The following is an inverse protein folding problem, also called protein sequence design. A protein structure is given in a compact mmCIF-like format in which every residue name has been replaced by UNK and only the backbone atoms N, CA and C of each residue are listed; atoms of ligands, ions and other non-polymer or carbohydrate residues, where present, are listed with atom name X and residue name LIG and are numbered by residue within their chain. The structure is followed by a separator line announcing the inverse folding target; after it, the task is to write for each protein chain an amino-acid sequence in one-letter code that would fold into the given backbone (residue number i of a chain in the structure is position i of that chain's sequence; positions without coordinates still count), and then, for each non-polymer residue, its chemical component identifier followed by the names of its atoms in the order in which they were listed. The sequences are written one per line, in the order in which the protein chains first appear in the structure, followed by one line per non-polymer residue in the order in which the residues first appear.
data_IF_144093885655
#
_entry.id   IF_144093885655
#
_cell.length_a   1.000
_cell.length_b   1.000
_cell.length_c   1.000
_cell.angle_alpha   90.00
_cell.angle_beta   90.00
_cell.angle_gamma   90.00
#
_symmetry.space_group_name_H-M   'P 1'
#
loop_
_entity.id
_entity.type
_entity.pdbx_description
1 polymer ?
#
# COMPACT_ATOMS: atom_id res chain seq x y z
N UNK A 1 -17.34 23.25 -1.49
CA UNK A 1 -17.63 21.60 -1.95
C UNK A 1 -18.94 21.61 -0.85
N UNK A 2 -20.48 21.12 -1.42
CA UNK A 2 -21.02 20.92 -0.66
C UNK A 2 -20.83 19.72 0.37
N UNK A 3 -21.66 19.99 1.44
CA UNK A 3 -21.44 19.26 3.08
C UNK A 3 -22.14 18.22 2.93
N UNK A 4 -22.53 17.17 1.52
CA UNK A 4 -24.05 16.49 1.90
C UNK A 4 -22.96 15.71 0.06
N UNK A 5 -21.64 15.80 -0.02
CA UNK A 5 -21.26 14.41 -0.90
C UNK A 5 -20.58 13.29 -0.01
N UNK A 6 -21.57 11.93 -0.36
CA UNK A 6 -21.18 10.91 -0.11
C UNK A 6 -20.20 10.36 -1.20
N UNK A 7 -19.37 9.24 -0.56
CA UNK A 7 -18.16 8.57 -0.85
C UNK A 7 -17.77 7.52 -0.96
N UNK A 8 -17.99 6.60 -1.77
CA UNK A 8 -18.09 5.69 -2.08
C UNK A 8 -16.34 5.03 -2.67
N UNK A 9 -15.78 3.81 -1.41
CA UNK A 9 -14.41 3.33 -1.74
C UNK A 9 -14.91 1.85 -2.05
N UNK A 10 -14.23 1.15 -2.78
CA UNK A 10 -14.19 -0.04 -3.28
C UNK A 10 -13.12 -0.82 -3.25
N UNK A 11 -12.50 -1.78 -2.56
CA UNK A 11 -11.41 -2.44 -2.58
C UNK A 11 -11.59 -3.98 -3.18
N UNK A 12 -10.87 -4.18 -4.16
CA UNK A 12 -11.53 -5.35 -5.02
C UNK A 12 -10.21 -6.24 -4.56
N UNK A 13 -9.92 -7.28 -3.45
CA UNK A 13 -9.05 -8.17 -3.27
C UNK A 13 -9.33 -9.31 -4.09
N UNK A 14 -8.43 -10.04 -3.93
CA UNK A 14 -8.23 -11.75 -5.05
C UNK A 14 -9.44 -12.73 -3.96
N UNK A 15 -9.96 -12.67 -2.87
CA UNK A 15 -10.68 -13.74 -2.46
C UNK A 15 -11.96 -12.84 -1.75
N UNK A 16 -12.03 -11.25 -1.58
CA UNK A 16 -12.94 -10.25 -0.99
C UNK A 16 -13.23 -9.33 -1.65
N UNK A 17 -14.16 -8.91 -1.50
CA UNK A 17 -14.31 -7.28 -2.21
C UNK A 17 -15.61 -6.61 -1.22
N UNK A 18 -14.61 -5.36 -0.51
CA UNK A 18 -15.20 -4.26 0.40
C UNK A 18 -15.37 -3.04 -0.04
N UNK A 19 -16.86 -2.88 0.35
CA UNK A 19 -16.95 -1.57 0.14
C UNK A 19 -17.32 -0.37 1.23
N UNK A 20 -16.93 0.76 1.37
CA UNK A 20 -17.40 1.52 2.47
C UNK A 20 -17.79 2.87 1.75
N UNK A 21 -18.90 3.28 2.30
CA UNK A 21 -19.36 4.58 2.25
C UNK A 21 -19.47 5.85 3.58
N UNK A 22 -18.77 6.85 3.02
CA UNK A 22 -18.06 7.67 3.53
C UNK A 22 -18.78 8.68 3.85
N UNK A 23 -19.07 9.82 4.73
CA UNK A 23 -19.94 10.83 4.85
C UNK A 23 -18.31 12.20 4.52
N UNK A 24 -18.83 13.40 4.23
CA UNK A 24 -17.57 14.30 3.93
C UNK A 24 -16.65 14.62 5.00
N UNK A 25 -17.03 14.48 6.09
CA UNK A 25 -15.74 14.59 7.35
C UNK A 25 -15.79 13.24 7.72
N UNK A 26 -15.67 11.75 7.18
CA UNK A 26 -14.97 10.66 6.64
C UNK A 26 -15.38 9.86 7.73
N UNK A 27 -16.59 10.33 8.15
CA UNK A 27 -17.51 9.17 8.73
C UNK A 27 -18.02 8.06 8.50
N UNK A 28 -17.98 6.85 8.54
CA UNK A 28 -18.66 5.62 7.71
C UNK A 28 -20.00 5.32 8.45
N UNK A 29 -20.61 5.70 6.95
CA UNK A 29 -22.02 5.74 6.93
C UNK A 29 -22.56 3.38 6.90
N UNK A 30 -21.86 3.01 5.73
CA UNK A 30 -21.85 2.01 5.27
C UNK A 30 -20.66 1.14 5.46
N UNK A 31 -20.54 0.22 5.37
CA UNK A 31 -19.45 -0.87 5.48
C UNK A 31 -19.99 -2.47 5.58
N UNK A 32 -19.77 -3.01 4.09
CA UNK A 32 -20.05 -4.10 3.49
C UNK A 32 -18.73 -4.96 2.85
N UNK A 33 -18.92 -6.22 2.92
CA UNK A 33 -17.90 -7.23 2.47
C UNK A 33 -18.54 -8.60 1.68
N UNK A 34 -18.37 -8.99 0.40
CA UNK A 34 -18.74 -9.70 -0.30
C UNK A 34 -17.27 -11.01 -0.57
N UNK A 35 -17.46 -12.17 -0.69
CA UNK A 35 -16.07 -12.80 -1.38
C UNK A 35 -16.25 -12.21 -2.89
N UNK A 36 -15.22 -12.65 -3.65
CA UNK A 36 -14.69 -12.40 -5.07
C UNK A 36 -15.33 -13.46 -5.81
N UNK A 37 -15.57 -12.86 -6.88
CA UNK A 37 -16.15 -13.57 -7.90
C UNK A 37 -14.88 -13.97 -8.55
N UNK A 38 -14.00 -15.28 -8.14
CA UNK A 38 -13.00 -15.60 -8.93
C UNK A 38 -12.67 -16.03 -9.76
N UNK A 39 -11.90 -15.32 -11.28
CA UNK A 39 -11.99 -16.46 -12.36
C UNK A 39 -13.20 -15.31 -13.08
N UNK A 40 -13.66 -14.57 -12.94
CA UNK A 40 -14.87 -13.99 -13.66
C UNK A 40 -14.51 -12.43 -13.68
N UNK A 41 -14.53 -12.02 -14.91
CA UNK A 41 -14.63 -10.52 -14.88
C UNK A 41 -16.25 -10.05 -14.75
N UNK A 42 -16.78 -10.55 -15.42
CA UNK A 42 -18.14 -10.06 -15.56
C UNK A 42 -19.14 -10.27 -14.30
N UNK A 43 -19.09 -11.10 -13.59
CA UNK A 43 -19.11 -11.66 -12.44
C UNK A 43 -18.91 -10.57 -11.36
N UNK A 44 -17.83 -10.54 -11.48
CA UNK A 44 -16.94 -9.53 -10.37
C UNK A 44 -17.66 -7.86 -10.23
N UNK A 45 -17.78 -7.75 -11.98
CA UNK A 45 -18.52 -6.06 -12.30
C UNK A 45 -19.83 -5.99 -11.87
N UNK A 46 -20.48 -7.46 -12.08
CA UNK A 46 -22.40 -7.29 -11.73
C UNK A 46 -21.49 -7.17 -9.94
N UNK A 47 -20.98 -8.19 -9.44
CA UNK A 47 -20.92 -7.53 -7.53
C UNK A 47 -20.66 -6.10 -7.59
N UNK A 48 -19.55 -5.74 -8.06
CA UNK A 48 -18.99 -3.94 -7.77
C UNK A 48 -20.41 -3.42 -8.03
N UNK A 49 -21.30 -3.62 -9.08
CA UNK A 49 -22.63 -2.88 -9.55
C UNK A 49 -23.63 -3.00 -8.61
N UNK A 50 -24.04 -4.24 -8.27
CA UNK A 50 -24.53 -4.44 -7.14
C UNK A 50 -24.22 -4.10 -5.95
N UNK A 51 -23.05 -4.02 -5.26
CA UNK A 51 -22.99 -3.23 -4.22
C UNK A 51 -22.87 -1.77 -4.12
N UNK A 52 -22.67 -0.90 -5.13
CA UNK A 52 -22.93 0.24 -5.01
C UNK A 52 -24.57 0.49 -4.95
N UNK A 53 -25.11 -0.27 -5.87
CA UNK A 53 -26.53 0.35 -6.19
C UNK A 53 -27.56 0.14 -5.12
N UNK A 54 -27.22 -0.90 -4.06
CA UNK A 54 -27.44 -1.51 -2.76
C UNK A 54 -27.24 -0.09 -1.67
N UNK A 55 -26.48 -0.02 -2.02
CA UNK A 55 -25.86 1.13 -0.67
C UNK A 55 -26.34 2.31 -0.86
N UNK A 56 -26.53 2.76 -2.45
CA UNK A 56 -27.21 4.26 -2.98
C UNK A 56 -28.79 3.64 -2.13
N UNK A 57 -29.31 2.84 -2.49
CA UNK A 57 -30.58 2.85 -2.43
C UNK A 57 -31.25 2.89 -0.52
N UNK A 58 -30.07 2.44 0.37
CA UNK A 58 -29.89 2.46 1.85
C UNK A 58 -30.08 3.92 2.32
N UNK A 59 -29.03 4.72 1.75
CA UNK A 59 -28.72 5.98 1.98
C UNK A 59 -29.63 6.72 1.14
N UNK A 60 -30.33 6.30 0.14
CA UNK A 60 -31.44 7.05 -0.64
C UNK A 60 -30.55 8.94 -1.42
N UNK A 61 -29.55 8.53 -2.30
CA UNK A 61 -28.60 8.89 -2.61
C UNK A 61 -27.86 8.42 -3.32
N UNK A 62 -27.48 8.88 -4.77
CA UNK A 62 -25.89 8.74 -5.31
C UNK A 62 -24.51 8.96 -4.47
N UNK A 63 -23.49 8.16 -4.69
CA UNK A 63 -21.99 8.25 -4.30
C UNK A 63 -21.36 8.27 -5.41
N UNK A 64 -20.14 9.07 -5.09
CA UNK A 64 -18.76 9.32 -6.19
C UNK A 64 -18.17 8.07 -5.22
N UNK A 65 -17.62 7.33 -6.51
CA UNK A 65 -17.15 5.72 -6.54
C UNK A 65 -15.82 6.06 -6.88
N UNK A 66 -15.06 5.76 -6.35
CA UNK A 66 -13.83 5.33 -6.41
C UNK A 66 -13.02 3.81 -6.19
N UNK A 67 -12.36 3.12 -7.00
CA UNK A 67 -11.95 1.36 -6.75
C UNK A 67 -10.23 1.46 -6.58
N UNK A 68 -10.32 1.26 -5.57
CA UNK A 68 -8.71 0.13 -5.41
C UNK A 68 -8.38 -1.32 -5.70
N UNK A 69 -7.63 -1.20 -6.51
CA UNK A 69 -7.55 -2.92 -7.17
C UNK A 69 -5.56 -3.57 -7.03
N UNK A 70 -5.77 -4.62 -6.94
CA UNK A 70 -4.06 -5.36 -6.60
C UNK A 70 -3.70 -5.30 -7.89
N UNK A 71 -3.38 -4.14 -8.48
CA UNK A 71 -2.84 -3.83 -10.27
C UNK A 71 -3.19 -2.15 -10.36
N UNK A 72 -2.89 -1.81 -11.54
CA UNK A 72 -2.86 -0.46 -12.10
C UNK A 72 -3.51 -0.32 -13.77
N UNK A 73 -4.16 0.93 -14.13
CA UNK A 73 -4.46 0.83 -15.38
C UNK A 73 -3.35 0.87 -16.26
N UNK A 74 -3.45 0.82 -17.00
CA UNK A 74 -2.35 1.16 -18.11
C UNK A 74 -2.61 2.53 -19.05
N UNK A 75 -1.56 3.50 -18.96
CA UNK A 75 -1.73 4.71 -19.82
C UNK A 75 -1.73 4.90 -20.91
N UNK A 76 -1.40 3.58 -21.72
CA UNK A 76 -1.51 3.96 -23.16
C UNK A 76 -3.28 3.33 -23.75
N UNK A 77 -3.69 1.62 -22.75
CA UNK A 77 -4.87 1.27 -23.07
C UNK A 77 -6.01 1.24 -22.11
N UNK A 78 -5.55 2.08 -20.88
CA UNK A 78 -6.61 1.60 -20.34
C UNK A 78 -6.94 0.34 -19.60
N UNK A 79 -6.35 -0.50 -20.04
CA UNK A 79 -6.39 -2.37 -19.27
C UNK A 79 -6.07 -2.27 -18.22
N UNK A 80 -6.49 -3.00 -17.42
CA UNK A 80 -5.62 -3.03 -16.14
C UNK A 80 -4.59 -4.02 -16.41
N UNK A 81 -3.55 -4.04 -15.67
CA UNK A 81 -2.48 -4.98 -15.98
C UNK A 81 -1.88 -5.03 -14.15
N UNK A 82 -0.77 -6.41 -13.98
CA UNK A 82 -0.37 -6.25 -13.40
C UNK A 82 -1.12 -6.58 -11.39
N UNK A 83 -2.19 -7.16 -12.09
CA UNK A 83 -3.24 -7.46 -11.01
C UNK A 83 -3.36 -9.22 -10.40
N UNK A 84 -2.73 -9.23 -9.48
CA UNK A 84 -2.97 -10.40 -8.49
C UNK A 84 -4.03 -11.42 -8.76
N UNK A 85 -5.36 -10.37 -8.80
CA UNK A 85 -6.90 -10.65 -9.07
C UNK A 85 -6.81 -10.86 -10.79
N UNK A 86 -6.04 -11.86 -11.86
CA UNK A 86 -5.85 -12.30 -13.00
C UNK A 86 -6.75 -11.98 -13.96
N UNK A 87 -7.64 -12.23 -14.09
CA UNK A 87 -8.85 -11.94 -14.43
C UNK A 87 -9.26 -10.77 -14.60
N UNK A 88 -8.86 -9.89 -13.69
CA UNK A 88 -8.90 -8.33 -14.42
C UNK A 88 -8.31 -7.84 -15.51
N UNK A 89 -6.66 -8.47 -15.41
CA UNK A 89 -5.81 -8.15 -16.12
C UNK A 89 -6.54 -8.42 -18.10
N UNK A 90 -6.08 -7.21 -18.58
CA UNK A 90 -6.62 -6.59 -20.14
C UNK A 90 -8.50 -6.42 -20.01
N UNK A 91 -8.78 -6.21 -18.94
CA UNK A 91 -10.43 -5.41 -19.37
C UNK A 91 -10.18 -3.77 -19.00
N UNK A 92 -11.08 -2.91 -19.24
CA UNK A 92 -10.84 -1.80 -18.73
C UNK A 92 -11.87 -1.72 -17.66
N UNK A 93 -11.69 -1.45 -16.66
CA UNK A 93 -12.50 -2.05 -15.42
C UNK A 93 -13.13 -0.89 -15.23
N UNK A 94 -12.53 0.58 -15.17
CA UNK A 94 -12.71 1.82 -14.79
C UNK A 94 -13.85 2.12 -15.98
N UNK A 95 -13.93 1.57 -17.24
CA UNK A 95 -14.61 2.50 -17.94
C UNK A 95 -16.11 1.26 -17.92
N UNK A 96 -15.71 0.33 -18.03
CA UNK A 96 -16.93 -0.99 -18.10
C UNK A 96 -17.35 -0.37 -17.05
N UNK A 97 -17.03 -0.07 -15.68
CA UNK A 97 -17.47 -0.14 -14.22
C UNK A 97 -18.90 1.26 -14.58
N UNK A 98 -18.23 2.82 -15.08
CA UNK A 98 -18.60 3.59 -15.07
C UNK A 98 -19.57 3.89 -16.02
N UNK A 99 -19.57 2.97 -17.30
CA UNK A 99 -20.99 2.65 -18.10
C UNK A 99 -21.92 1.67 -17.08
N UNK A 100 -22.23 1.07 -16.66
CA UNK A 100 -23.29 0.54 -15.53
C UNK A 100 -23.21 1.43 -14.87
N UNK A 101 -22.78 2.53 -14.01
CA UNK A 101 -23.35 3.02 -13.24
C UNK A 101 -23.88 4.31 -13.50
N UNK A 102 -23.69 4.95 -14.96
CA UNK A 102 -23.88 5.88 -15.91
C UNK A 102 -23.09 7.55 -15.11
N UNK A 103 -22.22 7.20 -14.59
CA UNK A 103 -20.90 8.21 -14.11
C UNK A 103 -19.65 7.61 -13.90
N UNK A 104 -18.59 8.81 -14.17
CA UNK A 104 -17.24 8.60 -13.86
C UNK A 104 -17.16 7.58 -12.89
N UNK A 105 -16.20 7.00 -12.90
CA UNK A 105 -15.28 6.34 -11.50
C UNK A 105 -13.86 6.07 -11.96
N UNK A 106 -13.33 6.60 -10.59
CA UNK A 106 -11.97 6.21 -10.89
C UNK A 106 -11.08 5.20 -10.57
N UNK A 107 -10.32 4.91 -10.74
CA UNK A 107 -9.17 3.41 -10.35
C UNK A 107 -8.11 4.04 -9.61
N UNK A 108 -7.64 3.02 -8.77
CA UNK A 108 -5.96 3.52 -8.33
C UNK A 108 -5.18 2.42 -7.76
N UNK A 109 -4.39 1.88 -7.58
CA UNK A 109 -3.36 0.62 -7.13
C UNK A 109 -4.04 0.98 -5.40
N UNK A 110 -3.79 -0.18 -4.61
CA UNK A 110 -4.09 -0.16 -3.62
C UNK A 110 -2.73 0.22 -2.73
N UNK A 111 -1.75 0.22 -2.73
CA UNK A 111 -0.50 1.33 -1.92
C UNK A 111 -1.10 2.47 -2.32
N UNK A 112 -1.49 2.99 -3.69
CA UNK A 112 -1.74 4.58 -3.85
C UNK A 112 -3.29 4.90 -3.04
N UNK A 113 -4.60 4.04 -2.58
CA UNK A 113 -5.39 3.71 -1.87
C UNK A 113 -4.76 4.40 -0.64
N UNK A 114 -3.83 3.25 0.02
CA UNK A 114 -3.52 3.52 1.61
C UNK A 114 -2.48 4.48 1.52
N UNK A 115 -1.79 5.33 0.80
CA UNK A 115 -1.20 6.33 1.04
C UNK A 115 -2.56 7.64 0.64
N UNK A 116 -3.22 7.39 0.36
CA UNK A 116 -4.27 8.94 0.08
C UNK A 116 -5.38 8.37 1.47
N UNK A 117 -5.35 7.56 1.61
CA UNK A 117 -6.04 7.26 3.24
C UNK A 117 -5.29 8.06 4.23
N UNK A 118 -4.18 7.51 3.93
CA UNK A 118 -2.93 7.74 5.67
C UNK A 118 -2.73 9.51 5.61
N UNK A 119 -2.69 10.12 3.96
CA UNK A 119 -2.68 11.29 3.94
C UNK A 119 -4.36 12.54 4.38
N UNK A 120 -5.05 12.03 4.00
CA UNK A 120 -6.49 12.79 4.04
C UNK A 120 -6.97 12.57 5.48
N UNK A 121 -7.06 11.39 5.85
CA UNK A 121 -8.04 11.18 7.38
C UNK A 121 -7.06 10.53 8.61
N UNK A 122 -6.00 10.13 7.56
CA UNK A 122 -5.02 8.77 8.66
C UNK A 122 -4.18 9.89 9.43
N UNK A 123 -2.67 9.21 9.53
CA UNK A 123 -1.86 9.41 10.21
C UNK A 123 -0.81 10.46 9.82
N UNK A 124 -1.34 10.72 8.41
CA UNK A 124 -0.38 11.99 7.64
C UNK A 124 -1.38 13.26 7.63
N UNK A 125 -2.58 13.46 8.01
CA UNK A 125 -3.15 14.06 7.96
C UNK A 125 -2.89 15.40 8.68
N UNK A 126 -2.65 16.76 7.71
CA UNK A 126 -2.52 17.57 7.96
C UNK A 126 -0.90 18.02 7.12
N UNK A 127 -0.30 16.53 6.75
CA UNK A 127 0.97 17.25 6.00
C UNK A 127 1.04 17.24 4.57
N UNK A 128 1.87 18.37 4.56
CA UNK A 128 1.84 18.74 2.91
C UNK A 128 2.17 17.52 1.68
N UNK A 129 3.35 16.83 2.16
CA UNK A 129 3.32 15.52 1.73
C UNK A 129 3.64 14.64 2.61
N UNK A 130 3.07 13.31 1.86
CA UNK A 130 3.28 12.00 2.78
C UNK A 130 3.44 10.77 1.70
N UNK A 131 4.06 9.63 2.18
CA UNK A 131 4.80 8.55 1.71
C UNK A 131 4.15 7.25 2.15
N UNK A 132 3.16 6.66 1.61
CA UNK A 132 2.25 5.81 2.22
C UNK A 132 3.57 4.31 1.68
N UNK A 133 3.51 3.36 2.51
CA UNK A 133 4.69 2.10 2.47
C UNK A 133 3.73 1.10 2.96
N UNK A 134 3.79 0.31 1.89
CA UNK A 134 3.57 -1.36 2.15
C UNK A 134 4.37 -2.31 2.80
N UNK A 135 4.34 -2.97 3.76
CA UNK A 135 5.64 -3.72 3.73
C UNK A 135 4.58 -5.07 4.29
N UNK A 136 4.08 -5.78 3.23
CA UNK A 136 3.41 -7.30 2.74
C UNK A 136 3.82 -8.25 2.58
N UNK A 137 3.04 -8.84 1.77
CA UNK A 137 3.46 -10.40 0.68
C UNK A 137 4.78 -9.63 -0.09
N UNK A 138 4.39 -8.68 -0.37
CA UNK A 138 5.02 -7.22 -1.42
C UNK A 138 5.69 -5.98 -1.03
N UNK A 139 6.26 -4.95 -1.56
CA UNK A 139 6.49 -4.13 -0.86
C UNK A 139 5.80 -3.20 -2.12
N UNK A 140 5.17 -2.03 -1.26
CA UNK A 140 4.48 -1.06 -2.52
C UNK A 140 4.64 0.35 -1.32
N UNK A 141 3.98 1.10 -2.75
CA UNK A 141 4.33 2.28 -2.14
C UNK A 141 3.58 3.66 -2.98
N UNK A 142 3.12 4.52 -2.16
CA UNK A 142 2.06 5.62 -2.71
C UNK A 142 2.62 6.81 -2.10
N UNK A 143 2.49 8.23 -3.09
CA UNK A 143 2.61 9.68 -2.77
C UNK A 143 1.92 10.52 -2.68
N UNK A 144 1.63 10.98 -1.93
CA UNK A 144 0.44 12.41 -1.95
C UNK A 144 1.32 13.83 -1.65
N UNK A 145 1.00 14.31 -2.59
CA UNK A 145 1.40 16.07 -2.40
C UNK A 145 0.35 16.65 -2.40
N UNK A 146 0.15 17.80 -1.36
CA UNK A 146 -1.10 18.34 -1.24
C UNK A 146 -2.29 17.64 -0.94
N UNK A 147 -2.78 16.73 -0.58
CA UNK A 147 -3.56 15.74 -0.59
C UNK A 147 -4.33 15.23 -1.91
N UNK A 148 -3.19 15.11 -3.08
CA UNK A 148 -3.69 14.98 -4.60
C UNK A 148 -2.63 13.51 -4.53
N UNK A 149 -3.48 12.54 -4.89
CA UNK A 149 -2.10 11.41 -5.48
C UNK A 149 -1.19 12.24 -6.48
N UNK A 150 -0.22 11.31 -6.21
CA UNK A 150 0.71 11.47 -7.25
C UNK A 150 0.60 9.98 -8.03
N UNK A 151 0.32 10.07 -9.65
CA UNK A 151 0.12 8.88 -10.22
C UNK A 151 1.54 8.77 -10.99
N UNK A 152 2.01 10.12 -11.49
CA UNK A 152 3.40 10.38 -12.59
C UNK A 152 2.88 9.95 -13.88
N UNK A 153 3.91 10.62 -14.74
CA UNK A 153 3.35 10.50 -16.13
C UNK A 153 3.80 8.80 -16.91
N UNK A 154 4.27 7.79 -15.97
CA UNK A 154 4.08 6.35 -16.44
C UNK A 154 3.17 5.64 -15.22
N UNK A 155 1.98 6.46 -14.57
CA UNK A 155 1.62 5.69 -13.50
C UNK A 155 1.91 4.76 -12.57
N UNK A 156 3.51 4.72 -12.37
CA UNK A 156 4.66 4.34 -11.54
C UNK A 156 5.01 5.15 -10.17
N UNK A 157 4.58 6.13 -9.94
CA UNK A 157 4.59 6.69 -8.88
C UNK A 157 4.85 5.98 -7.47
N UNK A 158 5.28 5.47 -6.95
CA UNK A 158 5.78 4.84 -5.63
C UNK A 158 6.26 3.70 -5.94
N UNK A 159 6.33 3.09 -6.79
CA UNK A 159 6.33 1.95 -7.14
C UNK A 159 8.51 1.45 -6.59
N UNK A 160 8.61 1.83 -5.64
CA UNK A 160 10.32 1.59 -5.06
C UNK A 160 10.09 0.44 -4.76
N UNK A 161 9.75 -0.37 -4.32
CA UNK A 161 9.77 -1.95 -4.01
C UNK A 161 10.74 -2.87 -4.88
N UNK A 162 10.61 -1.75 -6.41
CA UNK A 162 11.37 -2.93 -7.86
C UNK A 162 12.67 -2.07 -7.76
N UNK A 163 13.14 -0.87 -7.16
CA UNK A 163 14.38 0.02 -6.95
C UNK A 163 15.47 -1.41 -6.22
N UNK A 164 16.79 -0.92 -6.81
CA UNK A 164 17.82 -1.74 -5.81
C UNK A 164 17.80 -1.65 -4.63
N UNK A 165 18.08 -1.84 -3.81
CA UNK A 165 18.35 -1.96 -2.53
C UNK A 165 19.74 -1.07 -2.27
N UNK A 166 19.24 0.34 -1.71
CA UNK A 166 20.39 1.59 -1.52
C UNK A 166 21.37 1.17 -0.80
N UNK A 167 22.73 1.37 -1.15
CA UNK A 167 24.38 1.38 -0.83
C UNK A 167 23.96 -0.61 0.03
N UNK A 168 24.21 -1.01 -0.44
CA UNK A 168 24.16 -2.99 -0.33
C UNK A 168 25.45 -2.87 0.13
N UNK A 169 25.02 -3.66 0.89
CA UNK A 169 27.13 -4.58 1.25
C UNK A 169 27.39 -5.35 0.70
N UNK A 170 28.74 -6.44 1.12
CA UNK A 170 28.91 -6.85 -0.03
C UNK A 170 27.74 -8.59 -0.10
N UNK A 171 27.64 -8.79 1.04
CA UNK A 171 26.59 -10.28 1.55
C UNK A 171 25.36 -9.60 0.58
N UNK A 172 24.55 -8.09 0.28
CA UNK A 172 23.22 -8.37 -0.46
C UNK A 172 23.34 -8.21 -1.92
N UNK A 173 24.59 -7.95 -2.78
CA UNK A 173 25.28 -7.98 -3.85
C UNK A 173 25.63 -9.39 -4.45
N UNK A 174 25.39 -9.96 -5.53
CA UNK A 174 23.94 -9.33 -6.26
C UNK A 174 22.25 -9.58 -6.06
N UNK A 175 21.98 -10.18 -4.88
CA UNK A 175 20.55 -10.22 -4.06
C UNK A 175 20.03 -11.03 -4.85
N UNK A 176 18.71 -11.44 -4.26
CA UNK A 176 18.15 -12.54 -4.89
C UNK A 176 17.15 -12.28 -5.92
N UNK A 177 16.90 -12.88 -6.68
CA UNK A 177 16.25 -12.13 -8.31
C UNK A 177 15.07 -12.28 -7.64
N UNK A 178 14.81 -10.83 -7.85
CA UNK A 178 12.70 -10.25 -8.10
C UNK A 178 12.02 -11.17 -9.17
N UNK A 179 11.06 -11.31 -9.01
CA UNK A 179 9.90 -11.60 -10.26
C UNK A 179 9.93 -10.83 -11.18
N UNK A 180 10.22 -9.08 -11.12
CA UNK A 180 10.83 -8.15 -12.27
C UNK A 180 11.42 -8.76 -13.23
N UNK A 181 12.44 -10.16 -12.59
CA UNK A 181 13.92 -9.81 -13.27
C UNK A 181 14.79 -9.36 -13.17
N UNK A 182 14.73 -8.44 -12.33
CA UNK A 182 16.10 -7.76 -11.36
C UNK A 182 16.18 -8.20 -10.12
N UNK A 183 17.78 -8.38 -9.95
CA UNK A 183 18.14 -8.74 -8.44
C UNK A 183 18.25 -8.08 -7.71
N UNK A 184 18.07 -8.11 -6.17
CA UNK A 184 18.38 -7.40 -5.19
C UNK A 184 16.82 -6.20 -5.04
N UNK A 185 16.82 -5.99 -5.50
CA UNK A 185 15.25 -4.94 -5.86
C UNK A 185 14.92 -5.14 -4.23
N UNK A 186 14.53 -4.30 -3.27
CA UNK A 186 14.40 -3.50 -1.85
C UNK A 186 12.87 -4.57 -1.93
N UNK A 187 12.30 -5.03 -2.36
CA UNK A 187 11.13 -6.17 -2.24
C UNK A 187 11.52 -7.40 -1.78
N UNK A 188 12.45 -7.64 -2.22
CA UNK A 188 13.28 -9.20 -1.97
C UNK A 188 14.07 -8.95 -0.24
N UNK A 189 13.94 -7.59 0.40
CA UNK A 189 15.00 -7.80 1.66
C UNK A 189 13.52 -7.42 2.55
N UNK A 190 12.74 -6.63 2.18
CA UNK A 190 11.78 -5.47 2.60
C UNK A 190 10.53 -6.34 2.96
N UNK A 191 9.97 -7.08 2.08
CA UNK A 191 8.70 -7.96 2.39
C UNK A 191 8.79 -9.21 2.99
N UNK A 192 7.31 -9.22 4.08
CA UNK A 192 7.53 -10.16 4.71
C UNK A 192 8.32 -11.78 4.46
N UNK A 193 8.04 -12.24 3.29
CA UNK A 193 8.54 -13.34 2.96
C UNK A 193 9.98 -13.09 2.47
N UNK A 194 10.45 -11.75 2.20
CA UNK A 194 11.62 -11.52 2.54
C UNK A 194 12.47 -11.73 3.33
N UNK A 195 12.06 -10.92 4.30
CA UNK A 195 12.49 -11.04 5.92
C UNK A 195 12.60 -12.35 6.81
N UNK A 196 11.91 -13.69 6.40
CA UNK A 196 11.62 -14.78 6.81
C UNK A 196 12.68 -15.48 6.14
N UNK A 197 12.58 -15.04 4.26
CA UNK A 197 14.34 -15.97 3.93
C UNK A 197 15.21 -15.47 4.50
N UNK A 198 15.61 -14.43 4.68
CA UNK A 198 16.85 -13.81 5.33
C UNK A 198 16.85 -14.87 6.53
N UNK A 199 16.25 -14.77 7.34
CA UNK A 199 15.98 -15.59 8.34
C UNK A 199 16.08 -17.16 8.37
N UNK A 200 16.13 -17.55 7.51
CA UNK A 200 16.25 -19.08 7.19
C UNK A 200 17.63 -19.14 6.94
N UNK A 201 17.75 -18.36 5.41
CA UNK A 201 19.29 -18.29 5.32
C UNK A 201 20.48 -18.22 6.50
N UNK A 202 20.11 -17.56 7.78
CA UNK A 202 21.19 -17.54 8.29
C UNK A 202 21.34 -18.91 9.02
N UNK A 203 20.02 -19.51 9.38
CA UNK A 203 20.36 -20.82 9.83
C UNK A 203 19.32 -20.88 10.51
N UNK A 204 18.54 -19.77 10.87
CA UNK A 204 16.45 -20.32 11.41
C UNK A 204 15.87 -21.01 11.08
N UNK A 205 14.75 -21.51 12.22
CA UNK A 205 13.47 -22.14 11.66
C UNK A 205 12.81 -21.73 10.60
N UNK A 206 11.79 -22.25 9.61
CA UNK A 206 10.92 -21.71 8.86
C UNK A 206 9.53 -21.12 9.68
N UNK A 207 10.04 -19.82 10.23
CA UNK A 207 8.68 -19.24 10.69
C UNK A 207 8.75 -17.96 10.10
N UNK A 208 7.14 -17.46 10.16
CA UNK A 208 6.53 -16.23 9.89
C UNK A 208 6.98 -14.77 10.33
N UNK A 209 7.05 -13.75 9.82
CA UNK A 209 7.72 -12.17 10.35
C UNK A 209 7.06 -12.60 11.48
N UNK A 210 6.10 -12.20 11.94
CA UNK A 210 5.75 -12.35 13.72
C UNK A 210 6.59 -13.21 14.63
N UNK A 211 6.47 -14.02 13.92
CA UNK A 211 7.20 -14.98 14.79
C UNK A 211 8.84 -15.03 15.31
N UNK A 212 9.50 -14.30 14.00
CA UNK A 212 10.90 -14.27 13.92
C UNK A 212 10.91 -12.65 15.06
N UNK A 213 9.47 -11.95 14.84
CA UNK A 213 10.06 -10.64 15.70
C UNK A 213 9.40 -11.14 17.39
N UNK A 214 8.83 -12.30 17.58
CA UNK A 214 8.41 -12.85 19.09
C UNK A 214 9.76 -13.53 19.55
N UNK A 215 10.41 -13.98 18.55
CA UNK A 215 11.70 -15.13 18.78
C UNK A 215 12.83 -13.71 19.53
N UNK A 216 13.00 -12.67 18.61
CA UNK A 216 14.32 -11.87 19.17
C UNK A 216 13.62 -11.03 20.48
N UNK A 217 12.22 -10.64 20.90
CA UNK A 217 11.65 -10.30 21.73
C UNK A 217 12.25 -10.91 22.71
N UNK A 218 11.99 -12.98 22.81
CA UNK A 218 12.65 -13.77 23.72
C UNK A 218 14.18 -13.30 23.71
N UNK A 219 15.14 -13.00 23.50
CA UNK A 219 16.36 -13.11 23.35
C UNK A 219 17.07 -14.03 22.49
N UNK A 220 16.43 -14.84 21.40
CA UNK A 220 17.48 -15.46 20.03
C UNK A 220 18.02 -14.40 19.46
N UNK A 221 19.35 -14.36 19.46
CA UNK A 221 20.22 -13.71 19.05
C UNK A 221 20.19 -13.62 17.85
N UNK A 222 19.74 -14.78 16.41
CA UNK A 222 19.99 -15.10 15.79
C UNK A 222 18.60 -14.08 15.09
N UNK A 223 17.71 -13.92 15.87
CA UNK A 223 16.40 -13.47 15.10
C UNK A 223 16.70 -11.53 15.25
N UNK A 224 16.92 -12.03 16.47
CA UNK A 224 17.45 -9.95 17.08
C UNK A 224 18.60 -9.70 15.58
N UNK A 225 19.48 -10.66 15.29
CA UNK A 225 20.54 -10.25 14.11
C UNK A 225 19.96 -9.83 12.63
N UNK A 226 18.79 -10.87 12.61
CA UNK A 226 18.11 -10.64 11.23
C UNK A 226 16.89 -9.12 11.65
N UNK A 227 16.45 -9.08 12.88
CA UNK A 227 15.51 -8.25 12.63
C UNK A 227 16.63 -6.55 12.42
N UNK A 228 18.20 -6.47 13.17
CA UNK A 228 18.68 -5.08 13.01
C UNK A 228 18.97 -4.92 11.85
N UNK A 229 19.66 -6.11 10.89
CA UNK A 229 19.53 -6.16 9.77
C UNK A 229 18.41 -5.51 8.78
N UNK A 230 17.12 -5.97 9.03
CA UNK A 230 16.16 -5.69 8.31
C UNK A 230 15.95 -3.95 8.82
N UNK A 231 15.90 -3.68 10.18
CA UNK A 231 16.01 -2.32 10.35
C UNK A 231 16.80 -1.53 9.32
N UNK A 232 17.98 -1.70 9.48
CA UNK A 232 19.07 -0.92 8.33
C UNK A 232 18.57 -0.88 7.09
N UNK A 233 18.60 -1.96 6.76
CA UNK A 233 17.99 -2.11 4.74
C UNK A 233 17.13 -1.24 4.90
N UNK A 234 15.55 -1.22 5.90
CA UNK A 234 14.25 -0.57 5.50
C UNK A 234 14.93 1.13 6.01
N UNK A 235 15.73 0.93 6.89
CA UNK A 235 16.39 2.80 7.00
C UNK A 235 17.14 3.27 5.83
N UNK A 236 18.24 2.43 5.29
CA UNK A 236 18.93 3.01 3.67
C UNK A 236 17.50 3.30 2.70
N UNK A 237 16.54 2.31 2.51
CA UNK A 237 15.49 2.15 1.63
C UNK A 237 14.45 3.32 1.84
N UNK A 238 14.31 3.83 3.19
CA UNK A 238 13.60 5.16 3.22
C UNK A 238 14.25 6.15 3.01
N UNK A 239 15.73 6.71 3.70
CA UNK A 239 16.74 7.51 3.30
C UNK A 239 16.53 7.82 1.97
N UNK A 240 16.69 7.06 0.92
CA UNK A 240 17.02 7.18 -0.40
C UNK A 240 15.56 7.67 -0.74
N UNK A 241 14.10 7.47 -0.33
CA UNK A 241 12.58 8.18 -0.82
C UNK A 241 13.27 10.02 -0.01
N UNK A 242 13.28 9.38 1.46
CA UNK A 242 13.83 11.24 2.01
C UNK A 242 14.82 11.96 1.05
N UNK A 243 16.19 11.87 0.65
CA UNK A 243 17.03 12.15 -0.20
C UNK A 243 16.13 12.68 -1.50
N UNK A 244 15.54 11.92 -2.49
CA UNK A 244 14.82 12.38 -3.29
C UNK A 244 13.13 13.57 -3.02
N UNK A 245 12.34 13.31 -2.23
CA UNK A 245 10.67 13.23 -2.33
C UNK A 245 10.77 14.52 -0.82
N UNK A 246 11.83 13.97 -0.17
CA UNK A 246 11.65 14.70 1.57
C UNK A 246 10.06 15.08 1.82
N UNK A 247 9.32 13.87 2.75
CA UNK A 247 8.37 13.55 2.63
C UNK A 247 8.38 13.77 4.38
N UNK A 248 6.80 14.87 4.35
CA UNK A 248 6.46 15.31 6.19
C UNK A 248 6.59 14.00 7.17
N UNK A 249 5.57 12.87 6.43
CA UNK A 249 5.65 12.16 6.92
C UNK A 249 5.59 10.69 6.14
N UNK A 250 6.06 9.71 6.88
CA UNK A 250 6.00 8.12 6.41
C UNK A 250 5.30 7.82 6.34
N UNK A 251 4.16 6.86 6.46
CA UNK A 251 3.22 5.77 7.09
C UNK A 251 3.56 4.05 6.37
N UNK A 252 3.74 3.88 7.62
CA UNK A 252 3.69 2.53 7.33
C UNK A 252 2.60 1.12 7.20
N UNK A 253 2.62 0.72 6.52
CA UNK A 253 1.22 -0.43 6.42
C UNK A 253 1.73 -2.29 5.95
N UNK A 254 0.73 -2.90 5.86
CA UNK A 254 1.13 -4.30 5.62
C UNK A 254 1.53 -4.92 7.27
N UNK A 255 1.47 -6.49 7.07
CA UNK A 255 1.92 -6.84 8.08
C UNK A 255 3.53 -6.56 8.81
N UNK A 256 4.06 -5.81 8.49
CA UNK A 256 5.49 -5.38 9.33
C UNK A 256 4.95 -4.06 10.07
N UNK A 257 4.18 -3.35 9.54
CA UNK A 257 3.24 -2.14 10.55
C UNK A 257 3.26 -2.22 12.01
N UNK A 258 2.78 -3.64 12.26
CA UNK A 258 2.54 -4.04 13.55
C UNK A 258 3.77 -4.25 14.12
N UNK A 259 4.53 -4.41 13.59
CA UNK A 259 5.88 -4.22 14.79
C UNK A 259 6.57 -2.75 15.33
N UNK A 260 6.21 -2.69 16.58
CA UNK A 260 5.97 -1.28 17.15
C UNK A 260 7.40 -0.54 17.32
N UNK A 261 8.27 -1.80 17.65
CA UNK A 261 9.52 -1.31 17.10
C UNK A 261 10.79 -0.84 15.92
N UNK A 262 9.82 -0.57 14.71
CA UNK A 262 10.61 0.02 13.83
C UNK A 262 10.56 1.58 13.83
N UNK A 263 9.24 1.49 14.36
CA UNK A 263 9.06 3.27 14.47
C UNK A 263 10.14 4.23 15.34
N UNK A 264 10.88 3.24 16.39
CA UNK A 264 12.09 3.85 17.01
C UNK A 264 13.20 3.73 16.47
N UNK A 265 13.50 2.58 16.01
CA UNK A 265 14.72 2.14 15.84
C UNK A 265 14.97 1.92 14.01
N UNK A 266 14.06 2.51 12.86
CA UNK A 266 13.94 3.10 12.18
C UNK A 266 14.74 4.32 11.64
N UNK A 267 14.27 5.52 12.64
CA UNK A 267 14.64 6.63 12.69
C UNK A 267 15.91 6.94 13.42
N UNK A 268 16.59 6.24 14.30
CA UNK A 268 17.66 5.88 15.18
C UNK A 268 18.81 5.67 13.89
N UNK A 269 18.38 4.77 12.79
CA UNK A 269 19.36 4.38 11.84
C UNK A 269 19.08 5.29 10.42
N UNK A 270 18.05 5.97 9.53
CA UNK A 270 18.48 6.38 8.96
C UNK A 270 19.25 8.22 8.80
N UNK A 271 19.15 8.46 9.49
CA UNK A 271 19.86 9.53 9.78
C UNK A 271 21.59 9.87 9.18
N UNK A 272 21.63 8.31 9.18
CA UNK A 272 23.35 8.45 8.83
C UNK A 272 23.70 8.15 7.00
N UNK A 273 22.54 8.21 6.46
CA UNK A 273 21.94 8.25 5.15
C UNK A 273 21.19 9.12 4.46
N UNK A 274 20.58 10.21 5.02
CA UNK A 274 20.28 11.18 4.74
C UNK A 274 21.41 12.54 4.75
N UNK A 275 21.13 13.14 3.19
CA UNK A 275 21.98 14.24 2.93
C UNK A 275 21.39 15.42 4.11
N UNK A 276 21.26 15.73 5.23
CA UNK A 276 20.71 16.30 5.97
C UNK A 276 21.56 16.21 7.28
N UNK A 277 21.44 17.65 8.21
CA UNK A 277 21.71 18.04 9.38
C UNK A 277 20.77 17.78 10.15
N UNK A 278 19.97 17.64 9.97
CA UNK A 278 18.41 17.27 11.13
C UNK A 278 17.23 16.56 9.89
N UNK A 279 16.83 15.49 10.49
CA UNK A 279 15.81 15.16 9.84
C UNK A 279 14.32 15.16 10.38
N UNK A 280 13.45 16.32 9.70
CA UNK A 280 12.18 15.86 10.41
C UNK A 280 10.93 15.15 9.89
N UNK A 281 11.29 14.62 8.83
CA UNK A 281 10.15 13.32 8.61
C UNK A 281 10.44 12.50 9.52
N UNK A 282 8.40 12.04 9.92
CA UNK A 282 8.18 11.35 10.85
C UNK A 282 7.72 9.99 10.28
N UNK A 283 8.07 8.76 11.29
CA UNK A 283 7.33 7.58 10.72
C UNK A 283 6.18 7.32 11.51
N UNK A 284 5.26 6.97 10.93
CA UNK A 284 4.36 7.01 11.82
C UNK A 284 3.63 5.00 11.50
N UNK A 285 2.93 4.63 12.86
CA UNK A 285 1.92 3.49 12.16
C UNK A 285 0.52 4.00 11.57
N UNK A 286 -0.25 3.25 10.89
CA UNK A 286 -1.42 3.60 10.15
C UNK A 286 -2.50 3.75 10.74
N UNK A 287 -3.53 4.77 10.89
CA UNK A 287 -4.55 4.76 11.51
C UNK A 287 -5.57 4.20 11.41
N UNK A 288 -5.83 3.88 9.86
CA UNK A 288 -7.21 2.66 9.69
C UNK A 288 -6.69 1.01 9.59
N UNK A 289 -5.62 0.95 9.49
CA UNK A 289 -4.99 -0.74 9.43
C UNK A 289 -5.69 -1.42 8.17
N UNK A 290 -6.11 -2.46 8.12
CA UNK A 290 -6.86 -3.07 7.27
C UNK A 290 -7.60 -2.13 6.42
N UNK A 291 -8.02 -1.16 6.63
CA UNK A 291 -9.23 -0.66 6.12
C UNK A 291 -8.81 0.85 5.22
N UNK A 292 -7.16 1.28 5.62
CA UNK A 292 -6.71 2.20 4.60
C UNK A 292 -7.11 1.65 3.14
N UNK A 293 -6.70 0.84 2.54
CA UNK A 293 -6.93 0.71 0.85
C UNK A 293 -8.68 0.88 0.76
N UNK A 294 -9.59 0.59 1.22
CA UNK A 294 -10.81 1.09 0.82
C UNK A 294 -11.11 2.47 1.22
N UNK A 295 -10.78 2.65 2.15
CA UNK A 295 -11.04 4.41 2.55
C UNK A 295 -10.26 5.40 1.58
N UNK A 296 -9.64 5.37 1.34
CA UNK A 296 -8.42 5.41 0.07
C UNK A 296 -9.05 5.45 -1.37
N UNK A 297 -9.66 4.47 -1.14
CA UNK A 297 -10.56 4.77 -2.36
C UNK A 297 -11.69 5.42 -2.75
N UNK A 298 -12.34 5.46 -1.21
CA UNK A 298 -13.46 6.50 -1.13
C UNK A 298 -12.58 8.17 -1.88
N UNK A 299 -11.65 8.49 -1.39
CA UNK A 299 -11.07 9.37 -1.55
C UNK A 299 -10.87 10.21 -2.81
N UNK A 300 -10.34 9.05 -3.67
CA UNK A 300 -10.07 9.23 -5.37
C UNK A 300 -10.99 10.42 -5.75
#
# INVERSE_FOLDING_TARGET
MGDDEVRCGIDVGGTKIELIALAADGATLIRRRRPSPQGSYTATLDCLTDMVTEAERELGREMRVGVGIPGTPSQETNLVKNANSTWLIGHPLADDFSQRLGRPVRLANDANCFALSEAVDGAGQGADNVFGVILGTGVGGGLVVHRQLLVGANAIAGEWGHNPLPWPRPEETPGVLCYCGRHGCIETFLSGPGFARDFRARGGAALRPAEIIAAADAGDRLAQAAFDDYVDRLARALAHVINIVDPAVIVLGGGMSNVAALYTAVPAVWARYIFSDSVRTQLRPPTHGDSSGVRGAAWL
#
